data_IF_490106563663
#
_entry.id   IF_490106563663
#
_cell.length_a   1.000
_cell.length_b   1.000
_cell.length_c   1.000
_cell.angle_alpha   90.00
_cell.angle_beta   90.00
_cell.angle_gamma   90.00
#
_symmetry.space_group_name_H-M   'P 1'
#
loop_
_entity.id
_entity.type
_entity.pdbx_description
1 polymer ?
#
# COMPACT_ATOMS: atom_id res chain seq x y z
N UNK A 1 -18.11 -23.16 19.25
CA UNK A 1 -19.06 -24.42 19.52
C UNK A 1 -20.02 -24.47 20.12
N UNK A 2 -21.24 -24.74 19.46
CA UNK A 2 -22.60 -24.75 20.27
C UNK A 2 -22.47 -26.32 20.89
N UNK A 3 -22.93 -26.26 21.96
CA UNK A 3 -23.33 -27.76 22.74
C UNK A 3 -24.81 -27.45 23.13
N UNK A 4 -25.72 -27.94 22.59
CA UNK A 4 -27.23 -28.02 23.17
C UNK A 4 -27.32 -28.99 23.90
N UNK A 5 -27.68 -28.46 25.10
CA UNK A 5 -28.35 -29.60 26.03
C UNK A 5 -29.51 -30.61 25.74
N UNK A 6 -30.49 -29.82 24.55
CA UNK A 6 -31.77 -30.04 24.43
C UNK A 6 -31.46 -30.54 22.68
N UNK A 7 -32.33 -31.26 21.73
CA UNK A 7 -32.16 -31.41 20.39
C UNK A 7 -33.23 -29.63 19.45
N UNK A 8 -33.53 -28.97 20.29
CA UNK A 8 -33.85 -27.95 19.61
C UNK A 8 -32.80 -26.58 19.84
N UNK A 9 -31.65 -27.17 20.02
CA UNK A 9 -30.70 -25.65 20.07
C UNK A 9 -30.88 -24.53 20.86
N UNK A 10 -32.36 -24.40 21.98
CA UNK A 10 -32.65 -23.49 22.17
C UNK A 10 -31.58 -22.45 22.92
N UNK A 11 -30.97 -20.95 22.28
CA UNK A 11 -30.38 -20.32 23.14
C UNK A 11 -29.73 -20.38 25.13
N UNK A 12 -30.97 -20.04 25.43
CA UNK A 12 -31.33 -20.38 27.03
C UNK A 12 -30.61 -21.72 27.41
N UNK A 13 -30.26 -23.03 26.85
CA UNK A 13 -30.10 -24.21 26.89
C UNK A 13 -29.17 -25.16 25.82
N UNK A 14 -28.08 -24.13 25.71
CA UNK A 14 -27.63 -24.27 25.06
C UNK A 14 -25.98 -23.98 25.64
N UNK A 15 -24.76 -24.51 25.65
CA UNK A 15 -23.78 -23.63 25.66
C UNK A 15 -22.58 -23.53 24.74
N UNK A 16 -22.05 -22.07 24.98
CA UNK A 16 -21.20 -21.39 24.12
C UNK A 16 -19.99 -21.97 24.11
N UNK A 17 -19.00 -22.10 23.50
CA UNK A 17 -17.98 -22.55 23.66
C UNK A 17 -16.95 -21.77 22.28
N UNK A 18 -15.75 -20.75 23.09
CA UNK A 18 -15.51 -19.88 22.09
C UNK A 18 -14.01 -21.38 21.60
N UNK A 19 -13.51 -21.06 20.05
CA UNK A 19 -12.52 -21.87 20.07
C UNK A 19 -12.13 -20.42 18.70
N UNK A 20 -10.64 -21.02 18.35
CA UNK A 20 -10.37 -20.07 16.97
C UNK A 20 -9.82 -21.10 16.43
N UNK A 21 -10.11 -21.19 15.06
CA UNK A 21 -9.47 -22.13 14.10
C UNK A 21 -8.60 -21.61 13.62
N UNK A 22 -7.36 -21.59 13.48
CA UNK A 22 -5.88 -20.64 13.28
C UNK A 22 -5.93 -20.96 11.54
N UNK A 23 -6.72 -22.15 11.21
CA UNK A 23 -6.58 -21.78 9.52
C UNK A 23 -7.20 -21.08 8.95
N UNK A 24 -8.89 -20.99 9.44
CA UNK A 24 -9.76 -20.26 8.55
C UNK A 24 -9.33 -19.14 8.73
N UNK A 25 -8.98 -18.10 10.08
CA UNK A 25 -8.69 -16.69 10.57
C UNK A 25 -7.44 -16.85 9.81
N UNK A 26 -5.98 -17.38 9.23
CA UNK A 26 -5.46 -17.03 8.27
C UNK A 26 -5.94 -16.72 7.17
N UNK A 27 -6.65 -17.68 6.50
CA UNK A 27 -7.39 -17.78 5.45
C UNK A 27 -8.08 -16.18 5.05
N UNK A 28 -8.79 -15.79 5.79
CA UNK A 28 -9.71 -15.04 5.90
C UNK A 28 -9.08 -13.55 5.84
N UNK A 29 -7.60 -13.43 6.71
CA UNK A 29 -6.46 -12.56 6.85
C UNK A 29 -6.22 -12.17 5.40
N UNK A 30 -5.34 -13.84 5.03
CA UNK A 30 -4.92 -13.59 3.72
C UNK A 30 -5.84 -12.84 2.60
N UNK A 31 -6.65 -13.17 2.54
CA UNK A 31 -8.04 -12.66 1.45
C UNK A 31 -8.15 -11.04 1.91
N UNK A 32 -7.81 -10.34 3.37
CA UNK A 32 -7.90 -8.95 3.38
C UNK A 32 -6.91 -8.21 3.34
N UNK A 33 -5.50 -9.15 3.43
CA UNK A 33 -4.31 -8.80 2.83
C UNK A 33 -4.17 -8.10 1.15
N UNK A 34 -4.76 -9.22 0.63
CA UNK A 34 -4.61 -8.91 -1.14
C UNK A 34 -6.03 -7.43 -0.97
N UNK A 35 -6.75 -7.04 -0.31
CA UNK A 35 -7.83 -6.34 -0.64
C UNK A 35 -6.72 -4.73 -0.34
N UNK A 36 -5.94 -5.21 0.60
CA UNK A 36 -4.94 -4.10 1.23
C UNK A 36 -4.46 -3.31 0.02
N UNK A 37 -3.58 -4.71 -0.42
CA UNK A 37 -2.54 -4.48 -1.45
C UNK A 37 -3.03 -3.59 -2.60
N UNK A 38 -4.57 -3.78 -3.10
CA UNK A 38 -5.22 -3.40 -4.38
C UNK A 38 -5.86 -2.29 -3.61
N UNK A 39 -5.73 -1.91 -2.85
CA UNK A 39 -6.51 -0.72 -2.20
C UNK A 39 -5.23 0.38 -2.16
N UNK A 40 -3.64 -0.13 -2.00
CA UNK A 40 -3.19 0.74 -1.46
C UNK A 40 -2.54 1.11 -2.66
N UNK A 41 -2.33 0.46 -3.83
CA UNK A 41 -1.60 0.73 -5.42
C UNK A 41 -2.96 1.30 -5.79
N UNK A 42 -4.38 1.22 -5.91
CA UNK A 42 -5.46 2.33 -6.21
C UNK A 42 -5.36 3.65 -6.06
N UNK A 43 -4.86 3.66 -4.30
CA UNK A 43 -4.57 5.39 -3.89
C UNK A 43 -3.48 5.87 -4.53
N UNK A 44 -2.36 5.33 -4.77
CA UNK A 44 -1.02 5.64 -4.86
C UNK A 44 -1.12 5.99 -6.94
N UNK A 45 -1.70 4.86 -7.68
CA UNK A 45 -2.42 5.79 -8.79
C UNK A 45 -3.21 6.46 -8.84
N UNK A 46 -4.21 6.97 -7.78
CA UNK A 46 -4.74 7.73 -7.98
C UNK A 46 -4.06 8.97 -7.44
N UNK A 47 -3.36 9.07 -6.35
CA UNK A 47 -2.25 10.53 -6.13
C UNK A 47 -1.56 10.94 -7.52
N UNK A 48 -0.82 10.04 -8.30
CA UNK A 48 -0.23 10.40 -9.24
C UNK A 48 -0.84 11.35 -10.23
N UNK A 49 -2.01 10.15 -10.65
CA UNK A 49 -3.39 11.13 -11.74
C UNK A 49 -3.59 12.33 -11.65
N UNK A 50 -3.62 12.83 -10.14
CA UNK A 50 -4.55 14.06 -10.08
C UNK A 50 -3.31 14.92 -9.93
N UNK A 51 -2.25 14.58 -9.48
CA UNK A 51 -0.87 15.21 -9.33
C UNK A 51 0.09 14.93 -11.03
N UNK A 52 -0.60 14.70 -12.31
CA UNK A 52 -0.03 14.15 -13.22
C UNK A 52 0.55 15.69 -13.78
N UNK A 53 -0.13 16.46 -13.88
CA UNK A 53 0.53 18.04 -14.80
C UNK A 53 1.77 18.60 -13.88
N UNK A 54 1.36 18.66 -12.31
CA UNK A 54 2.64 19.19 -11.56
C UNK A 54 3.42 18.09 -11.93
N UNK A 55 3.92 17.19 -11.81
CA UNK A 55 4.98 15.62 -12.32
C UNK A 55 5.69 15.87 -13.31
N UNK A 56 4.95 16.47 -14.51
CA UNK A 56 5.57 16.56 -15.84
C UNK A 56 6.08 17.67 -15.99
N UNK A 57 5.42 18.78 -15.64
CA UNK A 57 6.32 19.95 -14.56
C UNK A 57 7.30 19.84 -14.26
N UNK A 58 7.30 19.13 -13.50
CA UNK A 58 8.86 18.90 -12.34
C UNK A 58 9.61 18.47 -13.08
N UNK A 59 9.43 17.23 -13.99
CA UNK A 59 10.49 16.37 -14.90
C UNK A 59 10.79 17.11 -16.05
N UNK A 60 10.12 18.15 -16.27
CA UNK A 60 10.95 18.78 -17.44
C UNK A 60 11.54 19.83 -17.05
N UNK A 61 11.42 20.61 -15.70
CA UNK A 61 12.00 21.49 -15.59
C UNK A 61 13.71 20.93 -14.65
N UNK A 62 13.54 19.69 -14.22
CA UNK A 62 14.65 18.76 -13.99
C UNK A 62 15.76 18.29 -15.07
N UNK A 63 15.21 18.31 -16.22
CA UNK A 63 15.59 17.70 -17.40
C UNK A 63 16.24 19.10 -18.21
N UNK A 64 15.54 20.31 -17.75
CA UNK A 64 16.38 21.46 -18.32
C UNK A 64 17.60 21.87 -17.68
N UNK A 65 17.69 21.98 -16.44
CA UNK A 65 18.82 21.73 -15.86
C UNK A 65 19.53 21.41 -15.66
N UNK A 66 19.38 19.49 -15.57
CA UNK A 66 20.49 18.66 -15.96
C UNK A 66 21.04 18.89 -18.00
N UNK A 67 20.39 19.04 -18.20
CA UNK A 67 20.87 19.59 -19.48
C UNK A 67 21.99 20.85 -19.74
N UNK A 68 21.32 22.03 -19.11
CA UNK A 68 22.30 23.28 -18.64
C UNK A 68 23.94 23.22 -17.71
N UNK A 69 23.41 22.09 -16.68
CA UNK A 69 24.67 21.73 -16.01
C UNK A 69 25.90 21.02 -17.07
N UNK A 70 25.26 20.06 -17.92
CA UNK A 70 25.86 19.60 -19.01
C UNK A 70 26.51 20.44 -19.68
N UNK A 71 26.31 21.38 -19.77
CA UNK A 71 26.72 22.82 -21.03
C UNK A 71 27.36 23.81 -20.19
N UNK A 72 27.70 23.28 -18.63
CA UNK A 72 28.25 24.31 -18.22
C UNK A 72 27.71 25.86 -17.97
N UNK A 73 26.52 26.15 -17.99
CA UNK A 73 25.99 27.07 -17.59
C UNK A 73 25.61 27.70 -16.18
N UNK A 74 25.78 29.07 -15.79
CA UNK A 74 26.01 29.86 -15.17
C UNK A 74 24.76 29.06 -13.46
N UNK A 75 25.49 29.49 -12.50
CA UNK A 75 24.87 29.21 -11.35
C UNK A 75 23.12 29.96 -11.47
N UNK A 76 23.42 31.16 -11.62
CA UNK A 76 22.18 32.68 -12.19
C UNK A 76 20.99 31.76 -12.38
N UNK A 77 21.39 31.31 -13.78
CA UNK A 77 20.76 30.69 -15.18
C UNK A 77 20.02 29.12 -14.46
N UNK A 78 20.27 28.44 -13.88
CA UNK A 78 19.95 27.53 -13.01
C UNK A 78 19.02 28.20 -12.10
N UNK A 79 18.90 28.69 -11.34
CA UNK A 79 18.15 29.21 -10.24
C UNK A 79 17.01 29.67 -10.66
N UNK A 80 17.51 30.88 -11.55
CA UNK A 80 15.73 31.11 -12.99
C UNK A 80 14.96 30.13 -13.20
N UNK A 81 15.48 28.50 -13.38
CA UNK A 81 14.52 28.07 -13.77
C UNK A 81 14.26 27.07 -13.20
N UNK A 82 14.50 27.06 -11.92
CA UNK A 82 14.45 26.73 -10.42
C UNK A 82 13.45 27.07 -9.95
N UNK A 83 13.28 28.65 -10.12
CA UNK A 83 11.99 29.61 -9.35
C UNK A 83 10.66 29.47 -9.99
N UNK A 84 10.71 28.47 -11.71
CA UNK A 84 9.51 28.12 -12.52
C UNK A 84 8.72 26.73 -11.75
N UNK A 85 9.12 26.37 -10.65
CA UNK A 85 8.03 25.97 -9.66
C UNK A 85 7.84 26.35 -8.42
N UNK A 86 6.49 27.20 -8.22
CA UNK A 86 6.50 27.97 -7.06
C UNK A 86 6.90 27.31 -5.87
N UNK A 87 6.72 27.88 -4.93
CA UNK A 87 6.70 27.71 -3.44
C UNK A 87 5.67 26.68 -2.81
N UNK A 88 4.21 27.12 -3.15
CA UNK A 88 3.24 25.84 -3.20
C UNK A 88 3.06 24.68 -4.26
N UNK A 89 3.84 24.74 -4.96
CA UNK A 89 4.07 24.12 -6.01
C UNK A 89 4.91 22.20 -5.46
N UNK A 90 6.37 22.96 -4.79
CA UNK A 90 7.41 22.30 -4.51
C UNK A 90 6.77 21.87 -3.01
N UNK A 91 5.45 22.84 -2.37
CA UNK A 91 5.17 21.62 -1.11
C UNK A 91 4.43 20.67 -1.29
N UNK A 92 3.41 21.16 -2.76
CA UNK A 92 2.76 20.03 -2.96
C UNK A 92 3.12 18.89 -3.74
N UNK A 93 4.32 18.94 -4.02
CA UNK A 93 5.68 17.60 -4.54
C UNK A 93 5.93 16.87 -3.45
N UNK A 94 6.63 17.50 -2.62
CA UNK A 94 6.85 16.88 -0.87
C UNK A 94 5.77 16.15 -0.71
N UNK A 95 4.77 16.77 -0.65
CA UNK A 95 3.47 15.95 -0.18
C UNK A 95 3.42 14.86 -0.48
N UNK A 96 3.28 14.82 -1.44
CA UNK A 96 3.18 13.77 -2.83
C UNK A 96 3.91 13.08 -2.70
N UNK A 97 5.33 13.48 -2.54
CA UNK A 97 6.65 12.09 -2.61
C UNK A 97 6.84 11.42 -1.25
N UNK A 98 6.11 11.95 -0.37
CA UNK A 98 6.07 11.44 1.10
C UNK A 98 4.92 10.81 1.03
N UNK A 99 3.64 10.93 0.37
CA UNK A 99 2.37 9.72 0.57
C UNK A 99 2.69 8.87 -0.07
N UNK A 100 3.58 8.77 -1.39
CA UNK A 100 3.92 7.90 -2.53
C UNK A 100 4.65 6.79 -2.03
N UNK A 101 5.77 7.51 -1.63
CA UNK A 101 6.68 7.09 -0.40
C UNK A 101 6.09 5.75 0.42
N UNK A 102 5.16 6.49 1.13
CA UNK A 102 4.84 5.53 2.52
C UNK A 102 3.73 4.42 1.75
N UNK A 103 2.87 4.91 0.43
CA UNK A 103 2.19 3.73 -0.14
C UNK A 103 2.46 2.47 -0.58
N UNK A 104 4.05 3.05 -1.34
CA UNK A 104 4.54 1.55 -1.36
C UNK A 104 5.83 0.72 -0.61
N UNK A 105 6.11 1.90 0.19
CA UNK A 105 6.41 1.00 2.14
C UNK A 105 5.56 -0.11 2.46
N UNK A 106 4.22 0.77 2.47
CA UNK A 106 2.94 -0.07 2.67
C UNK A 106 2.94 -1.11 2.07
N UNK A 107 3.05 -1.25 0.43
CA UNK A 107 2.94 -2.60 -0.62
C UNK A 107 3.41 -3.41 0.20
N UNK A 108 5.04 -3.29 0.43
CA UNK A 108 6.01 -4.32 0.92
C UNK A 108 5.78 -4.66 1.83
N UNK A 109 5.66 -4.22 2.82
CA UNK A 109 4.90 -5.16 4.20
C UNK A 109 4.58 -5.55 4.47
N UNK A 110 2.76 -5.51 3.47
CA UNK A 110 1.59 -6.42 3.47
C UNK A 110 2.24 -7.70 2.55
N UNK A 111 3.26 -7.56 1.70
CA UNK A 111 3.40 -8.90 1.01
C UNK A 111 4.59 -10.03 1.99
N UNK A 112 4.95 -9.19 2.96
CA UNK A 112 5.77 -10.08 3.94
C UNK A 112 4.89 -10.66 4.60
N UNK A 113 3.33 -10.02 5.12
CA UNK A 113 2.49 -10.97 5.40
C UNK A 113 1.72 -11.96 4.25
N UNK A 114 1.37 -11.34 3.57
CA UNK A 114 0.93 -12.54 2.43
C UNK A 114 1.86 -13.80 2.50
N UNK A 115 3.25 -13.62 2.20
CA UNK A 115 4.22 -14.86 2.14
C UNK A 115 3.86 -15.62 3.05
N UNK A 116 3.78 -15.24 4.09
CA UNK A 116 3.59 -15.83 5.49
C UNK A 116 2.91 -17.05 5.84
N UNK A 117 1.29 -15.89 5.60
CA UNK A 117 0.10 -16.82 5.48
C UNK A 117 0.12 -17.40 4.95
N UNK A 118 0.60 -17.52 3.42
CA UNK A 118 0.57 -18.22 2.59
C UNK A 118 1.02 -19.46 2.46
N UNK A 119 2.38 -19.49 3.28
CA UNK A 119 3.33 -20.06 3.54
C UNK A 119 2.83 -21.40 4.57
N UNK A 120 2.06 -20.80 5.79
CA UNK A 120 1.37 -21.42 6.66
C UNK A 120 0.08 -22.64 6.39
N UNK A 121 -0.66 -21.80 5.17
CA UNK A 121 -1.76 -22.34 4.42
C UNK A 121 -1.50 -23.75 3.44
N UNK A 122 0.24 -23.32 2.99
CA UNK A 122 0.21 -24.43 2.23
C UNK A 122 0.99 -25.88 2.92
N UNK A 123 1.70 -25.10 3.76
CA UNK A 123 2.19 -26.46 4.73
C UNK A 123 0.83 -27.57 5.65
N UNK A 124 -0.05 -26.94 5.59
CA UNK A 124 -1.45 -27.10 6.24
C UNK A 124 -1.82 -28.21 4.82
N UNK A 125 -1.86 -27.86 3.31
CA UNK A 125 -2.18 -28.57 2.42
C UNK A 125 -1.53 -30.31 2.25
N UNK A 126 -0.75 -30.40 3.11
CA UNK A 126 0.09 -31.78 2.92
C UNK A 126 0.17 -32.64 4.28
N UNK A 127 -0.95 -33.34 4.77
CA UNK A 127 -1.23 -34.57 5.27
C UNK A 127 -2.23 -35.10 4.80
N UNK A 128 -2.11 -35.52 3.79
CA UNK A 128 -3.03 -36.82 2.99
C UNK A 128 -2.65 -38.26 3.33
N UNK A 129 -2.36 -39.07 3.87
CA UNK A 129 -1.68 -40.29 3.85
C UNK A 129 -2.42 -41.21 2.47
#
# INVERSE_FOLDING_TARGET
QEIPKTPDHAPSRTFYLYAVNPLSATRMLLQRCYKTVANLIERRQYETKENKRLLEKSQRIEAIITSMQATGAEESQLQEIEEMITAPERQQLENLKRNVNKLDASEIQVDETIFILESYINSTKSKIP
#
